data_IF_984420981851
#
_entry.id   IF_984420981851
#
_cell.length_a   1.000
_cell.length_b   1.000
_cell.length_c   1.000
_cell.angle_alpha   90.00
_cell.angle_beta   90.00
_cell.angle_gamma   90.00
#
_symmetry.space_group_name_H-M   'P 1'
#
loop_
_entity.id
_entity.type
_entity.pdbx_description
1 polymer ?
#
# COMPACT_ATOMS: atom_id res chain seq x y z
N UNK A 1 -10.61 -1.33 1.74
CA UNK A 1 -9.83 -1.63 1.24
C UNK A 1 -9.82 -1.21 0.09
N UNK A 2 -8.24 -0.85 -0.81
CA UNK A 2 -8.43 -0.17 -1.96
C UNK A 2 -7.55 -1.29 -2.97
N UNK A 3 -8.32 -1.64 -4.47
CA UNK A 3 -7.76 -2.05 -5.35
C UNK A 3 -7.49 -1.51 -6.51
N UNK A 4 -6.17 -1.97 -6.85
CA UNK A 4 -5.28 -1.10 -8.03
C UNK A 4 -5.70 -1.85 -9.01
N UNK A 5 -5.85 -2.02 -10.20
CA UNK A 5 -6.50 -2.53 -11.49
C UNK A 5 -5.53 -1.98 -13.01
N UNK A 6 -4.60 -2.31 -13.14
CA UNK A 6 -3.48 -1.71 -14.41
C UNK A 6 -4.15 -2.26 -15.56
N UNK A 7 -4.49 -1.31 -16.54
CA UNK A 7 -4.44 -1.88 -18.26
C UNK A 7 -3.57 -1.58 -18.98
N UNK A 8 -3.18 -2.04 -19.91
CA UNK A 8 -1.78 -1.56 -20.98
C UNK A 8 -3.41 -2.03 -22.19
N UNK A 9 -3.49 -0.85 -22.69
CA UNK A 9 -4.50 -0.93 -23.98
C UNK A 9 -4.06 -1.05 -25.29
N UNK A 10 -4.00 -1.70 -26.30
CA UNK A 10 -3.92 -1.80 -27.34
C UNK A 10 -3.90 -0.18 -28.57
N UNK A 11 -3.03 0.09 -28.95
CA UNK A 11 -2.91 1.42 -29.74
C UNK A 11 -3.94 1.70 -30.52
N UNK A 12 -4.77 2.63 -30.47
CA UNK A 12 -5.73 3.53 -31.62
C UNK A 12 -6.91 2.91 -30.78
N UNK A 13 -7.03 1.98 -29.75
CA UNK A 13 -8.57 1.47 -28.91
C UNK A 13 -8.62 2.64 -27.58
N UNK A 14 -8.00 3.19 -27.48
CA UNK A 14 -8.20 4.28 -26.14
C UNK A 14 -9.51 4.60 -26.33
N UNK A 15 -10.22 5.20 -27.48
CA UNK A 15 -11.64 6.14 -26.94
C UNK A 15 -12.20 4.75 -26.58
N UNK A 16 -12.16 3.25 -27.12
CA UNK A 16 -13.27 2.50 -26.80
C UNK A 16 -13.02 1.94 -25.73
N UNK A 17 -11.84 1.70 -24.80
CA UNK A 17 -11.93 1.55 -23.47
C UNK A 17 -12.16 2.46 -22.79
N UNK A 18 -12.24 4.10 -22.97
CA UNK A 18 -12.48 4.84 -22.13
C UNK A 18 -14.34 5.03 -22.49
N UNK A 19 -14.97 4.38 -23.04
CA UNK A 19 -15.95 4.54 -23.05
C UNK A 19 -16.42 2.91 -21.96
N UNK A 20 -15.67 1.89 -22.06
CA UNK A 20 -15.70 0.66 -21.52
C UNK A 20 -16.07 1.41 -19.90
N UNK A 21 -14.41 1.90 -19.88
CA UNK A 21 -14.48 2.26 -18.50
C UNK A 21 -15.19 3.28 -17.74
N UNK A 22 -15.89 4.11 -17.91
CA UNK A 22 -17.04 4.98 -17.65
C UNK A 22 -18.29 3.84 -17.06
N UNK A 23 -18.51 3.52 -18.33
CA UNK A 23 -19.47 1.62 -18.13
C UNK A 23 -18.98 1.27 -16.81
N UNK A 24 -17.76 0.89 -16.65
CA UNK A 24 -17.43 0.12 -15.26
C UNK A 24 -17.12 1.18 -14.27
N UNK A 25 -17.42 2.14 -13.85
CA UNK A 25 -17.34 2.79 -13.16
C UNK A 25 -18.55 3.27 -12.59
N UNK A 26 -19.75 3.62 -13.38
CA UNK A 26 -21.09 3.32 -13.27
C UNK A 26 -21.68 2.56 -12.75
N UNK A 27 -21.30 0.92 -13.50
CA UNK A 27 -21.66 -0.04 -12.16
C UNK A 27 -21.32 -0.42 -11.34
N UNK A 28 -20.02 -0.20 -11.11
CA UNK A 28 -18.98 -0.26 -9.75
C UNK A 28 -19.42 0.29 -8.34
N UNK A 29 -20.20 2.00 -8.78
CA UNK A 29 -20.66 2.59 -7.69
C UNK A 29 -22.01 2.03 -7.56
N UNK A 30 -22.80 1.44 -7.88
CA UNK A 30 -24.32 0.67 -7.75
C UNK A 30 -24.12 -0.30 -6.73
N UNK A 31 -22.59 -1.18 -6.04
CA UNK A 31 -22.23 -2.16 -5.52
C UNK A 31 -21.97 -1.65 -3.97
N UNK A 32 -22.78 -2.19 -2.87
CA UNK A 32 -22.40 -1.24 -1.49
C UNK A 32 -21.29 -1.84 -1.19
N UNK A 33 -20.89 -0.30 -0.68
CA UNK A 33 -19.74 0.19 0.38
C UNK A 33 -18.54 0.71 -0.55
N UNK A 34 -19.31 0.73 -2.24
CA UNK A 34 -18.24 1.86 -2.94
C UNK A 34 -17.91 3.17 -2.58
N UNK A 35 -16.78 3.29 -2.23
CA UNK A 35 -16.30 5.00 -1.79
C UNK A 35 -15.83 5.89 -2.61
N UNK A 36 -15.53 5.25 -3.95
CA UNK A 36 -15.06 6.38 -5.11
C UNK A 36 -14.02 5.17 -5.95
N UNK A 37 -13.73 5.79 -7.41
CA UNK A 37 -12.68 5.30 -8.35
C UNK A 37 -11.80 6.48 -8.44
N UNK A 38 -10.41 6.25 -8.74
CA UNK A 38 -9.56 7.15 -9.15
C UNK A 38 -9.32 6.24 -10.35
N UNK A 39 -8.89 7.36 -11.72
CA UNK A 39 -8.63 7.27 -12.84
C UNK A 39 -6.68 7.50 -13.47
N UNK A 40 -5.94 7.29 -13.21
CA UNK A 40 -4.53 7.50 -13.43
C UNK A 40 -4.16 7.35 -14.86
N UNK A 41 -3.82 8.00 -15.70
CA UNK A 41 -3.88 8.05 -17.04
C UNK A 41 -2.24 8.60 -17.24
N UNK A 42 -1.33 7.08 -17.73
CA UNK A 42 0.29 7.25 -17.97
C UNK A 42 0.47 7.01 -19.11
N UNK A 43 1.40 7.20 -19.89
CA UNK A 43 2.21 7.29 -21.21
C UNK A 43 3.39 6.62 -20.72
N UNK A 44 3.29 5.27 -21.29
CA UNK A 44 4.92 4.11 -21.51
C UNK A 44 4.70 3.43 -22.56
N UNK A 45 5.55 4.72 -23.24
CA UNK A 45 6.33 5.22 -24.52
C UNK A 45 4.92 5.10 -25.38
N UNK A 46 4.68 4.50 -26.42
CA UNK A 46 4.09 4.76 -27.78
C UNK A 46 2.60 3.70 -27.15
N UNK A 47 2.91 3.79 -26.23
CA UNK A 47 1.25 2.66 -25.19
C UNK A 47 0.61 3.43 -24.06
N UNK A 48 -0.91 3.60 -24.29
CA UNK A 48 -1.41 3.92 -22.94
C UNK A 48 -1.69 3.26 -21.71
N UNK A 49 -1.06 3.47 -20.80
CA UNK A 49 -1.37 2.44 -19.55
C UNK A 49 -2.18 3.47 -18.72
N UNK A 50 -3.45 2.87 -18.01
CA UNK A 50 -4.57 3.06 -16.92
C UNK A 50 -4.17 2.22 -15.85
N UNK A 51 -4.72 3.09 -14.63
CA UNK A 51 -4.46 2.51 -13.27
C UNK A 51 -5.78 2.99 -12.62
N UNK A 52 -6.31 2.03 -12.56
CA UNK A 52 -7.86 2.39 -11.56
C UNK A 52 -7.38 2.12 -10.16
N UNK A 53 -8.49 3.30 -9.72
CA UNK A 53 -7.80 2.98 -8.09
C UNK A 53 -9.33 2.86 -7.60
N UNK A 54 -9.42 1.20 -7.60
CA UNK A 54 -10.98 1.41 -7.15
C UNK A 54 -10.76 1.29 -5.37
N UNK A 55 -11.80 2.11 -4.47
CA UNK A 55 -12.26 2.12 -3.07
C UNK A 55 -13.29 1.73 -2.47
N UNK A 56 -13.17 0.67 -2.01
CA UNK A 56 -14.40 -0.02 -0.55
C UNK A 56 -14.24 0.38 0.73
N UNK A 57 -15.30 -0.11 1.54
CA UNK A 57 -15.41 0.17 3.15
C UNK A 57 -15.58 -1.29 3.32
N UNK A 58 -15.53 -2.37 3.10
CA UNK A 58 -14.53 -3.52 3.45
C UNK A 58 -14.03 -4.65 2.55
N UNK A 59 -13.52 -5.30 2.62
CA UNK A 59 -12.49 -6.53 1.78
C UNK A 59 -13.95 -6.99 1.57
N UNK A 60 -14.86 -7.59 2.14
CA UNK A 60 -16.01 -8.25 2.02
C UNK A 60 -16.89 -8.16 0.88
N UNK A 61 -17.41 -6.60 0.82
CA UNK A 61 -17.54 -5.82 -0.26
C UNK A 61 -16.81 -5.79 -1.66
N UNK A 62 -15.95 -5.63 -1.10
CA UNK A 62 -14.73 -5.78 -2.46
C UNK A 62 -14.54 -7.12 -3.02
N UNK A 63 -14.56 -7.92 -2.39
CA UNK A 63 -14.84 -9.99 -2.97
C UNK A 63 -15.77 -9.90 -3.64
N UNK A 64 -17.44 -9.20 -3.37
CA UNK A 64 -18.56 -9.20 -4.03
C UNK A 64 -18.72 -8.61 -5.16
N UNK A 65 -18.20 -7.41 -4.98
CA UNK A 65 -17.76 -6.99 -6.57
C UNK A 65 -16.82 -7.48 -7.43
N UNK A 66 -15.61 -8.44 -7.24
CA UNK A 66 -14.68 -8.81 -7.97
C UNK A 66 -15.46 -10.63 -8.41
N UNK A 67 -15.90 -11.23 -7.93
CA UNK A 67 -16.88 -11.87 -8.04
C UNK A 67 -18.19 -12.05 -8.93
N UNK A 68 -18.63 -10.99 -8.93
CA UNK A 68 -19.69 -10.51 -9.28
C UNK A 68 -20.14 -11.13 -10.93
N UNK A 69 -21.41 -11.35 -11.26
CA UNK A 69 -21.59 -11.64 -12.75
C UNK A 69 -21.20 -10.35 -13.70
N UNK A 70 -21.09 -8.84 -13.09
CA UNK A 70 -21.24 -7.96 -13.93
C UNK A 70 -19.91 -7.64 -14.10
N UNK A 71 -18.65 -8.04 -13.35
CA UNK A 71 -17.40 -7.70 -13.12
C UNK A 71 -16.72 -8.58 -14.34
N UNK A 72 -17.65 -10.09 -14.24
CA UNK A 72 -16.98 -11.17 -15.36
C UNK A 72 -17.74 -10.65 -16.87
N UNK A 73 -18.57 -10.17 -16.70
CA UNK A 73 -18.97 -9.49 -18.29
C UNK A 73 -18.42 -8.24 -18.30
N UNK A 74 -17.75 -7.46 -17.89
CA UNK A 74 -16.81 -6.14 -18.34
C UNK A 74 -15.74 -6.66 -18.87
N UNK A 75 -15.23 -7.55 -17.97
CA UNK A 75 -13.63 -8.30 -18.12
C UNK A 75 -13.76 -9.15 -19.66
N UNK A 76 -14.68 -9.61 -19.92
CA UNK A 76 -14.67 -10.08 -21.26
C UNK A 76 -14.87 -9.17 -22.57
N UNK A 77 -15.51 -8.04 -22.31
CA UNK A 77 -15.96 -7.16 -23.03
C UNK A 77 -14.51 -6.29 -23.57
N UNK A 78 -13.49 -6.48 -22.16
CA UNK A 78 -12.61 -5.42 -22.35
C UNK A 78 -11.07 -6.15 -22.91
N UNK A 79 -11.19 -7.31 -22.86
CA UNK A 79 -10.16 -8.27 -23.04
C UNK A 79 -9.69 -8.15 -24.51
N UNK A 80 -10.29 -7.87 -25.35
CA UNK A 80 -9.46 -7.71 -27.00
C UNK A 80 -8.76 -6.42 -26.91
N UNK A 81 -9.24 -5.39 -25.95
CA UNK A 81 -8.64 -4.29 -26.28
C UNK A 81 -7.71 -4.21 -25.23
N UNK A 82 -7.11 -4.88 -24.15
CA UNK A 82 -5.53 -5.19 -23.74
C UNK A 82 -4.77 -5.98 -24.10
N UNK A 83 -3.19 -5.18 -24.17
CA UNK A 83 -1.98 -5.95 -24.62
C UNK A 83 -2.12 -7.37 -23.81
N UNK A 84 -2.00 -7.05 -22.32
CA UNK A 84 -1.39 -7.82 -21.27
C UNK A 84 -2.24 -8.54 -20.41
N UNK A 85 -4.12 -8.39 -20.64
CA UNK A 85 -5.23 -8.96 -20.06
C UNK A 85 -5.58 -7.83 -19.12
N UNK A 86 -6.40 -8.38 -17.87
CA UNK A 86 -6.33 -7.82 -16.55
C UNK A 86 -5.70 -8.32 -15.51
N UNK A 87 -4.87 -6.85 -15.27
CA UNK A 87 -4.26 -7.29 -14.47
C UNK A 87 -4.45 -6.46 -12.50
N UNK A 88 -4.83 -7.43 -11.85
CA UNK A 88 -5.42 -6.97 -10.50
C UNK A 88 -4.42 -7.15 -9.34
N UNK A 89 -4.27 -5.99 -9.02
CA UNK A 89 -3.37 -5.88 -8.08
C UNK A 89 -4.06 -5.52 -6.89
N UNK A 90 -4.71 -6.04 -5.91
CA UNK A 90 -5.18 -5.97 -4.19
C UNK A 90 -4.22 -4.88 -3.74
N UNK A 91 -4.26 -4.35 -3.43
CA UNK A 91 -3.30 -3.40 -2.25
C UNK A 91 -4.21 -3.60 -0.86
N UNK A 92 -3.98 -4.14 0.00
CA UNK A 92 -4.17 -4.40 1.10
C UNK A 92 -3.17 -3.12 1.75
N UNK A 93 -4.11 -2.23 2.66
CA UNK A 93 -3.79 -1.05 2.60
C UNK A 93 -2.26 -0.64 3.34
N UNK A 94 -1.45 -0.05 2.67
CA UNK A 94 -0.13 0.28 3.03
C UNK A 94 0.42 -1.05 4.36
N UNK A 95 1.10 -2.41 3.89
CA UNK A 95 1.27 -3.28 4.87
C UNK A 95 2.60 -3.86 4.24
N UNK A 96 3.32 -3.08 3.54
CA UNK A 96 4.62 -3.12 3.48
C UNK A 96 5.71 -1.73 3.25
N UNK A 97 6.53 -1.89 4.33
CA UNK A 97 6.90 -0.62 4.42
C UNK A 97 8.18 0.07 3.33
N UNK A 98 8.49 -1.03 2.44
CA UNK A 98 8.75 -0.19 0.93
C UNK A 98 8.76 -1.33 0.21
N UNK A 99 7.23 -1.01 -0.38
CA UNK A 99 7.13 -1.80 -2.31
C UNK A 99 6.66 -2.77 -2.32
N UNK A 100 5.92 -3.47 -3.25
CA UNK A 100 4.78 -2.33 -3.92
C UNK A 100 3.57 -2.72 -4.55
N UNK A 101 2.56 -1.59 -4.01
CA UNK A 101 1.68 -1.21 -5.11
C UNK A 101 2.17 0.17 -6.10
N UNK A 102 3.03 0.20 -6.31
CA UNK A 102 3.85 1.44 -6.84
C UNK A 102 4.72 1.19 -7.58
N UNK A 103 5.11 1.88 -8.79
CA UNK A 103 5.42 1.12 -10.44
C UNK A 103 6.97 1.93 -10.16
N UNK A 104 7.16 2.85 -9.50
CA UNK A 104 8.98 2.93 -8.92
C UNK A 104 8.91 2.92 -7.83
N UNK A 105 9.73 2.17 -6.78
CA UNK A 105 9.97 2.32 -5.86
C UNK A 105 11.09 3.00 -5.51
N UNK A 106 11.14 3.44 -4.15
CA UNK A 106 12.43 5.10 -3.75
C UNK A 106 13.55 3.95 -3.78
N UNK A 107 14.73 5.15 -3.78
CA UNK A 107 15.90 4.75 -4.06
C UNK A 107 16.29 3.63 -2.73
N UNK A 108 17.42 2.77 -2.95
CA UNK A 108 17.63 1.96 -1.74
C UNK A 108 17.94 2.68 -0.64
N UNK A 109 18.71 3.98 -1.03
CA UNK A 109 19.50 4.81 -0.12
C UNK A 109 18.60 5.83 0.92
N UNK A 110 17.74 6.14 0.19
CA UNK A 110 16.75 6.58 0.89
C UNK A 110 16.10 5.41 2.39
N UNK A 111 15.27 4.53 1.68
CA UNK A 111 14.87 3.82 2.67
C UNK A 111 16.13 3.12 3.92
N UNK A 112 17.00 3.00 3.48
CA UNK A 112 18.37 2.30 4.44
C UNK A 112 18.29 3.84 5.32
N UNK A 113 18.59 5.16 5.00
CA UNK A 113 18.72 6.48 5.92
C UNK A 113 17.28 6.18 6.89
N UNK A 114 15.74 6.13 6.13
CA UNK A 114 15.04 5.77 7.03
C UNK A 114 14.70 4.80 8.05
N UNK A 115 15.37 3.75 7.67
CA UNK A 115 15.07 2.66 8.58
C UNK A 115 16.22 2.81 9.55
N UNK A 116 17.52 3.01 9.39
CA UNK A 116 18.26 3.74 10.07
C UNK A 116 18.19 4.96 11.22
N UNK A 117 17.10 5.74 10.53
CA UNK A 117 16.62 6.80 11.95
C UNK A 117 15.94 6.78 12.42
N UNK A 118 15.21 5.26 12.03
CA UNK A 118 13.59 5.02 13.28
C UNK A 118 14.54 4.16 14.04
N UNK A 119 15.31 3.56 13.65
CA UNK A 119 15.84 2.54 14.85
C UNK A 119 17.34 2.93 15.97
N UNK A 120 17.87 4.12 15.09
CA UNK A 120 18.86 4.41 15.50
C UNK A 120 18.28 5.15 17.47
N UNK A 121 17.62 6.36 17.40
CA UNK A 121 17.29 6.63 18.27
C UNK A 121 16.60 5.85 19.48
N UNK A 122 15.55 5.14 18.83
CA UNK A 122 14.92 3.60 19.65
C UNK A 122 15.99 2.97 20.37
N UNK A 123 17.21 2.27 20.00
CA UNK A 123 18.35 1.56 20.21
C UNK A 123 19.22 2.00 21.67
N UNK A 124 19.64 3.61 21.34
CA UNK A 124 19.38 4.48 21.96
C UNK A 124 19.09 4.75 23.54
N UNK A 125 17.58 5.27 22.96
CA UNK A 125 16.55 5.78 24.08
C UNK A 125 15.92 4.66 25.32
N UNK A 126 15.07 3.67 24.26
CA UNK A 126 14.40 2.82 25.19
C UNK A 126 15.55 2.01 26.17
N UNK A 127 16.73 1.23 25.92
CA UNK A 127 17.66 1.18 27.20
C UNK A 127 17.81 2.15 28.42
N UNK A 128 17.89 3.26 28.22
CA UNK A 128 18.33 4.59 29.15
C UNK A 128 16.81 4.81 29.54
N UNK A 129 15.84 4.80 28.97
CA UNK A 129 14.72 4.84 29.82
C UNK A 129 14.42 3.73 30.75
N UNK A 130 14.27 2.37 30.22
CA UNK A 130 14.26 1.49 31.36
C UNK A 130 15.70 1.40 31.96
N UNK A 131 16.62 1.63 32.25
CA UNK A 131 18.09 2.22 33.08
C UNK A 131 17.30 2.09 34.73
N UNK A 132 16.72 3.16 34.87
CA UNK A 132 16.14 3.51 36.39
C UNK A 132 15.49 2.80 37.06
N UNK A 133 14.50 2.20 35.92
CA UNK A 133 13.40 1.12 36.46
C UNK A 133 13.87 -0.49 36.71
N UNK A 134 15.25 -0.75 36.07
CA UNK A 134 15.98 -1.90 36.06
C UNK A 134 17.03 -1.54 37.59
N UNK A 135 17.36 -0.65 38.21
CA UNK A 135 18.06 0.11 39.44
C UNK A 135 16.96 -0.23 40.43
N UNK A 136 15.36 0.26 40.07
CA UNK A 136 14.54 -0.04 41.38
C UNK A 136 13.80 -1.20 41.65
N UNK A 137 14.42 -2.42 40.73
CA UNK A 137 13.85 -3.64 40.98
C UNK A 137 14.73 -4.92 40.50
N UNK A 138 15.69 -4.86 41.09
CA UNK A 138 16.80 -5.93 40.46
C UNK A 138 16.32 -7.08 40.00
N UNK A 139 15.20 -7.74 40.31
CA UNK A 139 14.75 -9.03 39.78
C UNK A 139 14.39 -9.03 38.05
N UNK A 140 14.60 -7.90 37.66
CA UNK A 140 14.18 -7.86 36.01
C UNK A 140 15.78 -7.02 36.04
N UNK A 141 16.72 -6.95 36.36
CA UNK A 141 17.49 -6.16 35.80
C UNK A 141 18.58 -7.04 35.32
N UNK A 142 18.39 -8.51 35.17
CA UNK A 142 18.92 -9.04 34.84
C UNK A 142 19.46 -9.44 33.20
N UNK A 143 20.69 -10.03 33.14
CA UNK A 143 20.70 -9.70 31.73
C UNK A 143 20.01 -10.06 30.29
N UNK A 144 19.40 -11.50 31.06
CA UNK A 144 18.00 -11.87 29.65
C UNK A 144 16.84 -11.33 29.87
N UNK A 145 16.56 -11.23 31.36
CA UNK A 145 15.14 -10.34 30.99
C UNK A 145 15.04 -9.09 31.16
N UNK A 146 16.67 -8.09 31.17
CA UNK A 146 16.52 -6.92 30.60
C UNK A 146 16.49 -6.47 29.06
N UNK A 147 17.38 -7.10 28.64
CA UNK A 147 17.44 -7.59 27.34
C UNK A 147 15.92 -7.92 26.32
N UNK A 148 15.12 -8.86 27.06
CA UNK A 148 14.15 -9.55 26.31
C UNK A 148 13.06 -8.40 26.13
N UNK A 149 13.36 -7.53 27.67
CA UNK A 149 12.22 -5.96 27.78
C UNK A 149 12.42 -5.40 26.70
N UNK A 150 14.01 -4.66 26.42
CA UNK A 150 14.23 -3.76 25.59
C UNK A 150 14.15 -3.67 24.54
N UNK A 151 14.10 -5.28 23.89
CA UNK A 151 14.05 -6.02 22.48
C UNK A 151 12.16 -5.68 22.45
N UNK A 152 11.75 -6.35 22.99
CA UNK A 152 10.71 -6.13 22.86
C UNK A 152 9.71 -5.03 22.88
N UNK A 153 10.43 -3.79 23.87
CA UNK A 153 9.89 -2.40 23.76
C UNK A 153 9.99 -2.10 22.42
N UNK A 154 11.12 -2.05 22.41
CA UNK A 154 11.89 -1.47 20.56
C UNK A 154 10.81 -1.80 19.64
N UNK A 155 10.83 -3.19 19.19
CA UNK A 155 9.72 -4.33 18.41
C UNK A 155 8.30 -3.35 18.59
N UNK A 156 7.96 -3.38 19.17
CA UNK A 156 6.60 -2.54 19.62
C UNK A 156 6.43 -1.11 19.20
N UNK A 157 7.24 -0.76 19.39
CA UNK A 157 7.62 0.72 18.95
C UNK A 157 7.66 1.15 17.85
N UNK A 158 8.83 0.32 17.55
CA UNK A 158 8.63 0.64 15.84
C UNK A 158 7.39 0.08 14.89
N UNK A 159 6.91 -1.18 15.58
CA UNK A 159 5.57 -1.31 14.72
C UNK A 159 4.08 -0.33 14.79
N UNK A 160 4.18 0.00 15.93
CA UNK A 160 2.88 1.13 16.41
C UNK A 160 3.03 2.20 16.27
N UNK A 161 4.40 2.93 16.41
CA UNK A 161 4.49 4.42 16.70
C UNK A 161 5.16 4.97 15.26
N UNK A 162 5.98 4.28 15.28
CA UNK A 162 6.87 4.80 13.90
C UNK A 162 6.33 4.22 12.17
N UNK A 163 6.14 2.93 12.49
CA UNK A 163 5.28 2.79 11.17
C UNK A 163 3.92 3.40 11.01
N UNK A 164 3.30 4.25 11.86
CA UNK A 164 1.96 4.87 11.22
C UNK A 164 2.73 6.16 10.74
N UNK A 165 3.30 6.83 11.57
CA UNK A 165 3.99 8.02 12.04
C UNK A 165 5.19 8.64 10.41
N UNK A 166 5.81 7.52 10.40
CA UNK A 166 6.72 7.89 9.41
C UNK A 166 6.28 8.16 8.01
N UNK A 167 5.42 6.88 7.84
CA UNK A 167 4.85 6.61 6.77
C UNK A 167 3.71 8.16 6.27
N UNK A 168 3.27 8.55 7.58
CA UNK A 168 2.81 9.98 7.04
C UNK A 168 3.43 11.38 6.73
N UNK A 169 4.82 11.29 7.46
CA UNK A 169 5.69 12.06 7.41
C UNK A 169 6.84 12.49 6.07
N UNK A 170 7.10 11.44 5.82
CA UNK A 170 8.32 10.70 4.68
C UNK A 170 7.48 10.21 2.89
N UNK A 171 6.21 10.57 3.12
CA UNK A 171 5.64 9.79 1.65
C UNK A 171 5.70 10.87 1.02
N UNK A 172 6.48 12.64 1.46
CA UNK A 172 5.59 13.94 0.36
C UNK A 172 7.45 13.93 0.11
N UNK A 173 8.34 13.77 0.84
CA UNK A 173 9.67 13.31 0.38
C UNK A 173 10.50 12.13 -0.30
N UNK A 174 9.89 11.09 -0.22
CA UNK A 174 9.76 9.93 -0.87
C UNK A 174 9.36 10.25 -2.65
N UNK A 175 8.02 10.86 -2.38
CA UNK A 175 7.41 11.09 -3.74
C UNK A 175 7.99 12.03 -4.43
N UNK A 176 8.80 13.49 -3.72
CA UNK A 176 9.53 14.25 -4.54
C UNK A 176 10.36 13.82 -5.57
N UNK A 177 10.34 14.05 -6.87
CA UNK A 177 11.51 13.45 -7.66
C UNK A 177 12.83 14.50 -7.34
#
# INVERSE_FOLDING_TARGET
MTLLIRHRVREGREREYEGWLRRTVDVAKGYPGHLGVDVLREQDGDRRRFTCVLRFASTGQLQAWLESADRRRLIEEVAPLLTDGDRLELSPGREFWFTPGDVNPPPRWKQACVSFLAILPLSLLVPLLWQPLFEALPWLGGYLPSNVLITLSIVLLVVYLFMPAVTRWFSAWLNAH
#
